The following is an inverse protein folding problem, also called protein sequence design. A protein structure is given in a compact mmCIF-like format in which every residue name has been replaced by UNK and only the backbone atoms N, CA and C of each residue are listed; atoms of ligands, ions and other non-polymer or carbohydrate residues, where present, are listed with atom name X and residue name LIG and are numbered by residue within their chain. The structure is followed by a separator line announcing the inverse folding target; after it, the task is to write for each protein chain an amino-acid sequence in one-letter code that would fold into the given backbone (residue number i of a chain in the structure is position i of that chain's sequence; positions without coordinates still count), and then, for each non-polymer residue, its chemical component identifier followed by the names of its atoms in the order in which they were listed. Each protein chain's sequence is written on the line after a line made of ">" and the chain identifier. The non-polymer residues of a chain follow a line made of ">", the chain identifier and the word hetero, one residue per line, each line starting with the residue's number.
data_IF_676311678120
#
_entry.id   IF_676311678120
#
_cell.length_a   1.000
_cell.length_b   1.000
_cell.length_c   1.000
_cell.angle_alpha   90.00
_cell.angle_beta   90.00
_cell.angle_gamma   90.00
#
_symmetry.space_group_name_H-M   'P 1'
#
loop_
_entity.id
_entity.type
_entity.pdbx_description
1 polymer ?
#
# COMPACT_ATOMS: atom_id res chain seq x y z
N UNK A 1 -6.67 9.62 9.05
CA UNK A 1 -5.68 9.07 10.55
C UNK A 1 -6.40 7.91 11.08
N UNK A 2 -7.16 8.36 11.91
CA UNK A 2 -7.46 7.40 12.81
C UNK A 2 -8.39 5.77 12.54
N UNK A 3 -9.51 6.18 11.09
CA UNK A 3 -9.85 4.82 10.97
C UNK A 3 -8.36 3.64 10.00
N UNK A 4 -7.51 4.77 9.38
CA UNK A 4 -6.01 3.90 9.05
C UNK A 4 -5.27 3.08 10.03
N UNK A 5 -5.12 3.66 11.53
CA UNK A 5 -4.16 3.35 12.21
C UNK A 5 -5.26 1.88 12.96
N UNK A 6 -6.70 2.15 13.13
CA UNK A 6 -7.61 0.82 13.49
C UNK A 6 -7.92 -0.41 12.01
N UNK A 7 -7.48 -0.05 11.15
CA UNK A 7 -7.01 -0.92 10.38
C UNK A 7 -6.22 -1.81 10.38
N UNK A 8 -4.91 -1.13 10.98
CA UNK A 8 -3.69 -1.72 11.35
C UNK A 8 -3.78 -2.22 12.91
N UNK A 9 -4.44 -2.07 13.71
CA UNK A 9 -4.92 -2.95 14.80
C UNK A 9 -5.94 -4.04 14.34
N UNK A 10 -6.48 -3.88 13.55
CA UNK A 10 -7.56 -5.47 12.91
C UNK A 10 -6.87 -6.19 12.35
N UNK A 11 -5.62 -6.07 11.18
CA UNK A 11 -4.77 -7.02 10.51
C UNK A 11 -3.50 -7.15 11.37
N UNK A 12 -3.23 -6.96 13.43
CA UNK A 12 -2.16 -7.30 13.61
C UNK A 12 -3.10 -8.75 14.10
N UNK A 13 -3.49 -9.30 14.10
CA UNK A 13 -4.21 -10.64 14.19
C UNK A 13 -4.04 -11.08 12.97
N UNK A 14 -3.21 -10.95 11.80
CA UNK A 14 -3.14 -11.77 10.61
C UNK A 14 -2.95 -10.85 9.51
N UNK A 15 -1.72 -11.03 8.51
CA UNK A 15 -0.37 -11.27 8.97
C UNK A 15 0.38 -10.02 9.80
N UNK A 16 -0.35 -9.20 10.14
CA UNK A 16 0.05 -8.16 11.09
C UNK A 16 0.65 -6.97 9.68
N UNK A 17 1.58 -5.98 10.23
CA UNK A 17 2.23 -5.19 9.21
C UNK A 17 2.35 -5.33 8.23
N UNK A 18 3.35 -6.67 8.46
CA UNK A 18 4.15 -7.05 7.26
C UNK A 18 6.05 -6.74 7.74
N UNK A 19 6.73 -7.76 7.28
CA UNK A 19 8.33 -7.91 7.39
C UNK A 19 9.32 -7.32 6.16
N UNK A 20 7.94 -7.58 4.82
CA UNK A 20 8.81 -7.39 3.52
C UNK A 20 8.48 -6.34 2.97
N UNK A 21 8.85 -5.32 1.98
CA UNK A 21 8.26 -4.18 1.83
C UNK A 21 7.36 -4.36 0.73
N UNK A 22 6.41 -5.89 0.61
CA UNK A 22 5.40 -6.16 -0.27
C UNK A 22 4.41 -5.94 0.57
N UNK A 23 4.48 -6.51 1.44
CA UNK A 23 3.29 -6.79 2.97
C UNK A 23 3.54 -5.25 3.36
N UNK A 24 4.41 -4.47 3.60
CA UNK A 24 4.02 -3.10 3.84
C UNK A 24 3.19 -2.02 3.50
N UNK A 25 3.46 -2.14 2.17
CA UNK A 25 3.45 -1.75 0.74
C UNK A 25 1.54 -1.83 0.86
N UNK A 26 1.13 -3.34 1.31
CA UNK A 26 -0.38 -3.82 1.42
C UNK A 26 -1.01 -3.12 2.44
N UNK A 27 -0.20 -3.50 3.25
CA UNK A 27 -0.66 -2.84 4.81
C UNK A 27 -1.01 -1.34 4.87
N UNK A 28 -0.30 -0.68 4.36
CA UNK A 28 -0.71 0.88 4.43
C UNK A 28 -1.45 0.74 3.26
N UNK A 29 -1.75 0.30 2.02
CA UNK A 29 -2.80 0.45 1.13
C UNK A 29 -4.00 0.20 1.41
N UNK A 30 -4.06 -1.07 1.74
CA UNK A 30 -5.20 -1.23 2.61
C UNK A 30 -5.94 0.01 3.77
N UNK A 31 -5.12 0.09 4.86
CA UNK A 31 -5.46 1.06 6.10
C UNK A 31 -5.82 2.54 5.34
N UNK A 32 -5.26 2.65 3.99
CA UNK A 32 -5.74 3.94 3.49
C UNK A 32 -7.03 3.95 3.00
N UNK A 33 -7.15 3.08 2.09
CA UNK A 33 -8.94 2.50 1.59
C UNK A 33 -9.42 2.05 2.75
N UNK A 34 -8.96 1.73 3.73
CA UNK A 34 -10.30 1.06 4.77
C UNK A 34 -10.67 2.87 5.34
N UNK A 35 -10.00 3.94 5.53
CA UNK A 35 -10.09 5.21 5.97
C UNK A 35 -11.44 5.77 4.59
N UNK A 36 -10.75 5.86 3.47
CA UNK A 36 -11.80 5.96 2.63
C UNK A 36 -12.94 5.36 2.60
N UNK A 37 -13.09 3.83 2.68
CA UNK A 37 -14.35 3.45 2.77
C UNK A 37 -14.99 3.54 4.15
N UNK A 38 -14.96 4.26 5.92
CA UNK A 38 -15.58 4.31 6.10
C UNK A 38 -15.88 6.11 6.32
N UNK A 39 -15.30 7.00 6.33
CA UNK A 39 -15.53 8.16 5.54
C UNK A 39 -16.25 9.06 4.53
N UNK A 40 -16.05 7.92 3.50
CA UNK A 40 -16.21 8.69 1.62
C UNK A 40 -15.36 9.75 1.53
N UNK A 41 -14.11 9.59 2.05
CA UNK A 41 -13.31 11.01 1.88
C UNK A 41 -12.27 10.67 0.33
N UNK A 42 -11.55 11.45 0.38
CA UNK A 42 -10.39 11.69 -0.94
C UNK A 42 -9.28 11.17 0.04
N UNK A 43 -8.08 10.26 -0.81
CA UNK A 43 -7.10 9.81 -0.34
C UNK A 43 -6.33 10.83 0.15
N UNK A 44 -5.28 10.64 1.60
CA UNK A 44 -4.96 11.54 2.20
C UNK A 44 -3.47 12.05 1.58
N UNK A 45 -2.69 12.66 1.88
CA UNK A 45 -1.58 13.58 1.16
C UNK A 45 -0.59 12.44 0.18
N UNK A 46 0.13 11.84 1.72
CA UNK A 46 0.45 10.63 1.69
C UNK A 46 0.66 9.62 0.85
N UNK A 47 -0.89 9.34 0.25
CA UNK A 47 -1.23 8.79 -0.95
C UNK A 47 -1.63 9.14 -2.28
N UNK A 48 -1.47 10.50 -2.27
CA UNK A 48 -1.72 11.06 -3.39
C UNK A 48 -0.53 11.85 -4.81
N UNK A 49 0.83 10.82 -4.30
CA UNK A 49 1.54 11.28 -5.42
C UNK A 49 1.13 10.67 -6.46
N UNK A 50 1.43 11.26 -7.63
CA UNK A 50 1.37 11.32 -9.23
C UNK A 50 1.84 9.84 -9.95
N UNK A 51 0.79 9.22 -10.53
CA UNK A 51 1.44 7.73 -10.94
C UNK A 51 2.43 7.95 -11.86
N UNK A 52 2.61 8.93 -12.44
CA UNK A 52 3.61 9.14 -13.45
C UNK A 52 4.90 9.54 -12.75
N UNK A 53 4.95 9.89 -11.49
CA UNK A 53 6.29 10.04 -10.73
C UNK A 53 6.80 8.14 -9.57
N UNK A 54 5.30 7.50 -9.61
CA UNK A 54 5.69 6.11 -9.07
C UNK A 54 6.01 5.21 -10.16
N UNK A 55 5.62 5.22 -11.10
CA UNK A 55 5.97 4.21 -12.09
C UNK A 55 7.03 3.88 -12.51
N UNK A 56 8.14 4.83 -12.33
CA UNK A 56 9.67 4.80 -12.56
C UNK A 56 10.09 3.60 -11.90
N UNK A 57 9.78 3.75 -10.30
CA UNK A 57 9.80 2.84 -9.07
C UNK A 57 9.29 1.97 -9.24
N UNK A 58 8.27 1.03 -9.68
CA UNK A 58 7.76 -0.09 -10.09
C UNK A 58 8.72 -1.12 -10.25
N UNK A 59 9.79 -0.94 -11.16
CA UNK A 59 10.83 -2.80 -11.14
C UNK A 59 11.63 -2.72 -9.98
N UNK A 60 11.78 -1.31 -9.44
CA UNK A 60 12.29 -1.35 -7.56
C UNK A 60 11.76 -2.36 -7.31
N UNK A 61 10.02 -1.93 -6.95
CA UNK A 61 9.19 -1.77 -6.05
C UNK A 61 9.06 -3.70 -5.98
N UNK A 62 9.19 -4.32 -7.34
CA UNK A 62 8.88 -5.77 -7.66
C UNK A 62 9.88 -6.57 -7.49
N UNK A 63 11.57 -6.13 -8.09
CA UNK A 63 12.31 -6.59 -7.11
C UNK A 63 12.73 -6.54 -5.37
N UNK A 64 12.48 -5.52 -5.35
CA UNK A 64 12.61 -5.80 -3.48
C UNK A 64 11.21 -6.51 -2.65
N UNK A 65 10.24 -6.98 -3.44
CA UNK A 65 9.19 -7.08 -3.00
C UNK A 65 9.05 -7.63 -1.52
N UNK A 66 9.95 -9.31 -1.93
CA UNK A 66 10.07 -10.18 -0.35
C UNK A 66 11.70 -9.65 0.11
N UNK A 67 12.01 -8.40 -0.15
CA UNK A 67 13.03 -8.35 1.14
C UNK A 67 12.56 -7.58 1.95
N UNK A 68 13.08 -8.55 3.06
CA UNK A 68 12.49 -8.25 4.77
C UNK A 68 14.12 -6.86 4.90
N UNK A 69 14.82 -6.28 4.60
CA UNK A 69 15.75 -5.47 4.94
C UNK A 69 16.04 -4.15 3.75
N UNK A 70 14.80 -4.22 3.27
CA UNK A 70 14.41 -2.78 2.64
C UNK A 70 14.28 -1.62 3.44
N UNK A 71 15.19 -0.54 2.75
CA UNK A 71 15.17 0.68 3.03
C UNK A 71 13.42 1.42 3.84
N UNK A 72 13.17 1.12 4.68
CA UNK A 72 11.55 1.55 5.90
C UNK A 72 11.52 3.09 4.96
N UNK A 73 12.71 3.94 5.73
CA UNK A 73 12.54 5.01 6.00
C UNK A 73 12.96 6.00 4.47
N UNK A 74 13.59 4.81 3.78
CA UNK A 74 13.47 5.46 2.16
C UNK A 74 12.42 5.30 1.53
N UNK A 75 11.59 4.44 1.43
CA UNK A 75 10.65 4.03 0.75
C UNK A 75 9.26 4.67 1.31
N UNK A 76 9.18 5.10 2.83
CA UNK A 76 7.81 5.81 3.24
C UNK A 76 8.15 7.20 3.41
N UNK A 77 9.29 7.10 3.82
CA UNK A 77 9.73 9.14 3.77
C UNK A 77 10.45 9.72 3.10
N UNK A 78 10.76 9.19 1.54
CA UNK A 78 11.67 9.47 0.93
C UNK A 78 13.50 9.67 0.85
N UNK A 79 14.06 9.73 0.03
CA UNK A 79 15.37 9.68 0.35
C UNK A 79 15.79 11.06 -1.03
N UNK A 80 17.46 11.03 -1.30
CA UNK A 80 17.49 11.38 -2.73
C UNK A 80 17.19 10.75 -3.61
N UNK A 81 17.49 9.84 -3.40
CA UNK A 81 16.81 8.37 -4.81
C UNK A 81 15.03 8.16 -4.71
N UNK A 82 14.59 7.99 -3.37
CA UNK A 82 13.42 8.26 -3.67
C UNK A 82 12.36 9.50 -3.37
N UNK A 83 11.39 9.72 -4.00
CA UNK A 83 10.46 10.53 -3.92
C UNK A 83 9.70 10.15 -2.35
N UNK A 84 9.35 11.45 -1.77
CA UNK A 84 8.94 11.18 -0.45
C UNK A 84 7.37 10.77 -1.05
N UNK A 85 6.99 9.88 0.29
CA UNK A 85 5.69 9.28 0.27
C UNK A 85 5.24 8.25 -1.15
N UNK A 86 6.66 7.76 -1.23
CA UNK A 86 6.47 6.71 -2.71
C UNK A 86 5.98 5.57 -1.97
N UNK A 87 5.98 4.80 -0.91
CA UNK A 87 5.65 3.59 -0.59
C UNK A 87 4.14 3.78 -0.23
N UNK A 88 3.72 4.82 0.63
CA UNK A 88 2.23 4.83 0.83
C UNK A 88 1.80 5.16 -0.36
N UNK A 89 2.31 6.05 -1.61
CA UNK A 89 1.29 6.14 -2.92
C UNK A 89 1.01 5.18 -3.62
N UNK A 90 2.37 4.10 -3.55
CA UNK A 90 2.53 2.95 -4.03
C UNK A 90 1.56 1.78 -3.62
N UNK A 91 1.66 1.81 -2.96
CA UNK A 91 0.89 0.90 -1.68
C UNK A 91 -0.64 1.02 -2.28
N UNK A 92 -1.60 2.11 -1.67
CA UNK A 92 -3.05 2.87 -2.10
C UNK A 92 -3.43 2.52 -3.69
N UNK A 93 -2.02 2.66 -4.14
CA UNK A 93 -2.33 2.46 -5.95
C UNK A 93 -2.54 1.03 -6.40
N UNK A 94 -1.96 0.22 -6.02
CA UNK A 94 -1.76 -1.13 -5.52
C UNK A 94 -3.17 -1.76 -5.20
N UNK A 95 -3.68 -1.36 -4.26
CA UNK A 95 -5.08 -1.78 -3.41
C UNK A 95 -5.95 -1.09 -4.30
N UNK A 96 -6.14 0.06 -5.25
CA UNK A 96 -7.23 0.84 -5.32
C UNK A 96 -7.26 -0.27 -6.94
N UNK A 97 -6.18 -0.37 -7.35
CA UNK A 97 -6.30 -1.72 -8.92
C UNK A 97 -7.01 -2.83 -8.35
N UNK A 98 -6.56 -3.66 -7.69
CA UNK A 98 -6.85 -4.57 -6.91
C UNK A 98 -8.44 -4.91 -6.83
N UNK A 99 -9.37 -3.88 -6.24
CA UNK A 99 -10.51 -3.31 -5.68
C UNK A 99 -10.88 -2.82 -6.66
N UNK A 100 -10.91 -2.04 -7.96
CA UNK A 100 -11.21 -2.11 -9.39
C UNK A 100 -11.41 -3.44 -9.77
N UNK A 101 -10.65 -4.24 -9.88
CA UNK A 101 -10.84 -5.42 -10.95
C UNK A 101 -11.61 -6.54 -9.62
N UNK A 102 -12.23 -6.26 -8.53
CA UNK A 102 -12.92 -6.92 -7.80
C UNK A 102 -13.86 -5.99 -7.23
N UNK A 103 -14.97 -5.69 -7.81
CA UNK A 103 -15.98 -4.64 -7.81
C UNK A 103 -17.10 -5.30 -6.17
N UNK A 104 -16.72 -6.24 -5.93
CA UNK A 104 -17.45 -6.86 -4.46
C UNK A 104 -16.40 -6.49 -3.44
N UNK A 105 -14.86 -6.50 -3.38
CA UNK A 105 -13.91 -5.90 -2.88
C UNK A 105 -13.90 -4.85 -1.78
N UNK A 106 -13.59 -5.21 -0.42
CA UNK A 106 -13.69 -3.98 0.43
C UNK A 106 -12.30 -4.12 0.92
N UNK A 107 -11.79 -3.35 1.29
CA UNK A 107 -10.55 -2.83 2.34
C UNK A 107 -10.89 -3.57 4.05
N UNK A 108 -11.70 -3.16 4.06
CA UNK A 108 -12.52 -3.94 5.61
C UNK A 108 -12.50 -5.78 5.44
N UNK A 109 -12.33 -5.98 4.48
CA UNK A 109 -13.00 -7.61 4.13
C UNK A 109 -11.57 -8.23 3.90
N UNK A 110 -10.86 -7.57 3.53
CA UNK A 110 -9.25 -7.85 3.04
C UNK A 110 -8.35 -7.62 4.45
N UNK A 111 -8.61 -7.31 5.21
CA UNK A 111 -8.01 -6.91 6.31
C UNK A 111 -6.61 -8.46 7.02
N UNK A 112 -6.71 -9.46 6.77
CA UNK A 112 -5.91 -10.38 6.53
C UNK A 112 -5.35 -11.10 5.28
N UNK A 113 -5.75 -9.98 4.17
CA UNK A 113 -5.07 -10.85 3.02
C UNK A 113 -3.59 -10.94 2.68
N UNK A 114 -2.98 -11.79 2.15
CA UNK A 114 -1.46 -12.07 1.58
C UNK A 114 -1.50 -11.09 0.67
N UNK A 115 -0.23 -9.97 1.01
CA UNK A 115 0.22 -9.52 -0.36
C UNK A 115 0.70 -9.96 -1.58
N UNK A 116 0.52 -11.47 -1.82
CA UNK A 116 0.85 -11.63 -3.12
C UNK A 116 -0.46 -11.94 -4.56
N UNK A 117 -1.36 -11.71 -3.51
CA UNK A 117 -2.76 -11.11 -4.71
C UNK A 117 -2.50 -10.19 -5.28
N UNK A 118 -1.77 -9.26 -4.32
CA UNK A 118 -1.73 -7.74 -4.86
C UNK A 118 -0.83 -6.98 -6.21
N UNK A 119 -0.02 -8.43 -5.79
CA UNK A 119 1.78 -7.96 -6.90
C UNK A 119 1.58 -8.62 -8.27
N UNK A 120 0.24 -8.92 -8.67
CA UNK A 120 0.21 -8.76 -10.55
C UNK A 120 0.23 -7.56 -10.36
N UNK A 121 -1.24 -6.91 -10.01
CA UNK A 121 -1.53 -5.42 -10.40
C UNK A 121 -0.49 -4.51 -10.17
N UNK A 122 0.72 -4.79 -9.57
CA UNK A 122 1.88 -3.71 -9.82
C UNK A 122 2.36 -3.37 -10.97
N UNK A 123 1.95 -4.42 -12.06
CA UNK A 123 2.56 -4.24 -13.51
C UNK A 123 1.61 -2.89 -13.79
N UNK A 124 0.57 -2.98 -13.66
CA UNK A 124 -0.37 -1.60 -14.17
C UNK A 124 0.06 -0.25 -14.05
N UNK A 125 1.12 0.09 -12.85
CA UNK A 125 0.75 0.97 -12.38
C UNK A 125 1.96 1.79 -13.42
#
# INVERSE_FOLDING_TARGET
>A
MLAHELHHCSRWDGPGYGTTLGETLISEGLAGHFAQEVFNWQPEPWESVETSVLRPHVPRAREEWNNARYGHEEWFFGSAALPRWLGYSLGYQLVSRYLTAHPHGRASALVHADAEIFLPHLREI
#
